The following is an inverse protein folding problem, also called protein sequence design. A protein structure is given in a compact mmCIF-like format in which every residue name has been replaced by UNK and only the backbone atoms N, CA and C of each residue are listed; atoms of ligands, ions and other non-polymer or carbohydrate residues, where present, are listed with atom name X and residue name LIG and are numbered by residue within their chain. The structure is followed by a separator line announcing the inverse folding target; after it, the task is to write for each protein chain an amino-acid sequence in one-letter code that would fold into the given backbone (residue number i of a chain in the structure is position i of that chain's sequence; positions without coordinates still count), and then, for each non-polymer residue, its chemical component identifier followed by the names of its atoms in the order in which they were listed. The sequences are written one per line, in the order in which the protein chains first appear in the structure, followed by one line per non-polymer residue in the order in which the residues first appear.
data_IF_793528451714
#
_entry.id   IF_793528451714
#
_cell.length_a   1.000
_cell.length_b   1.000
_cell.length_c   1.000
_cell.angle_alpha   90.00
_cell.angle_beta   90.00
_cell.angle_gamma   90.00
#
_symmetry.space_group_name_H-M   'P 1'
#
loop_
_entity.id
_entity.type
_entity.pdbx_description
1 polymer ?
#
# COMPACT_ATOMS: atom_id res chain seq x y z
N UNK A 1 15.66 -1.96 7.32
CA UNK A 1 15.17 -0.73 6.47
C UNK A 1 14.04 -0.56 6.75
N UNK A 2 13.28 0.82 6.78
CA UNK A 2 11.78 0.91 7.35
C UNK A 2 10.81 1.35 6.00
N UNK A 3 11.45 0.83 4.86
CA UNK A 3 11.04 1.13 3.63
C UNK A 3 10.36 0.21 2.72
N UNK A 4 10.95 -1.15 3.34
CA UNK A 4 11.50 -2.62 2.96
C UNK A 4 10.41 -3.47 3.06
N UNK A 5 9.24 -3.99 1.76
CA UNK A 5 8.51 -5.30 2.21
C UNK A 5 9.16 -6.59 2.30
N UNK A 6 9.15 -7.62 3.30
CA UNK A 6 9.85 -8.82 2.59
C UNK A 6 9.02 -9.39 2.14
N UNK A 7 9.79 -9.92 0.95
CA UNK A 7 8.90 -11.01 -0.12
C UNK A 7 7.52 -11.90 0.64
N UNK A 8 6.41 -11.97 0.12
CA UNK A 8 5.46 -12.58 0.69
C UNK A 8 5.79 -14.59 0.28
N UNK A 9 5.65 -15.11 1.51
CA UNK A 9 6.02 -16.77 1.13
C UNK A 9 4.77 -17.31 0.54
N UNK A 10 3.79 -16.62 0.71
CA UNK A 10 2.26 -17.52 0.41
C UNK A 10 1.54 -15.88 0.11
N UNK A 11 0.90 -16.49 -1.14
CA UNK A 11 -0.31 -15.27 -1.56
C UNK A 11 -1.75 -15.08 -0.80
N UNK A 12 -2.09 -14.14 0.10
CA UNK A 12 -3.20 -13.95 0.64
C UNK A 12 -3.80 -13.19 -0.66
N UNK A 13 -5.41 -13.77 -0.27
CA UNK A 13 -6.43 -13.26 -0.79
C UNK A 13 -7.76 -13.40 -1.16
N UNK A 14 -8.59 -12.81 -2.05
CA UNK A 14 -10.47 -13.39 -2.45
C UNK A 14 -9.54 -14.45 -3.87
N UNK A 15 -10.43 -15.65 -3.84
CA UNK A 15 -10.38 -16.54 -4.90
C UNK A 15 -10.20 -15.70 -6.43
N UNK A 16 -10.93 -14.77 -6.48
CA UNK A 16 -10.98 -13.79 -7.50
C UNK A 16 -9.76 -13.13 -7.93
N UNK A 17 -9.40 -12.62 -6.72
CA UNK A 17 -7.48 -12.10 -6.77
C UNK A 17 -6.42 -12.91 -7.34
N UNK A 18 -6.70 -13.85 -6.31
CA UNK A 18 -5.50 -14.95 -6.78
C UNK A 18 -5.77 -15.85 -8.40
N UNK A 19 -7.10 -15.76 -8.62
CA UNK A 19 -7.09 -16.20 -10.23
C UNK A 19 -6.48 -15.37 -11.43
N UNK A 20 -6.96 -13.86 -10.69
CA UNK A 20 -6.92 -12.68 -11.79
C UNK A 20 -4.95 -12.51 -11.64
N UNK A 21 -4.39 -12.60 -10.62
CA UNK A 21 -2.78 -12.89 -9.94
C UNK A 21 -2.37 -14.24 -11.24
N UNK A 22 -3.07 -15.46 -11.22
CA UNK A 22 -2.01 -16.47 -11.68
C UNK A 22 -2.34 -16.24 -13.20
N UNK A 23 -3.63 -15.49 -13.82
CA UNK A 23 -3.86 -15.14 -15.48
C UNK A 23 -2.37 -13.77 -15.82
N UNK A 24 -2.31 -13.25 -14.64
CA UNK A 24 -1.28 -12.01 -15.09
C UNK A 24 -0.19 -12.51 -14.78
N UNK A 25 0.27 -13.10 -13.97
CA UNK A 25 1.85 -13.81 -14.00
C UNK A 25 2.17 -14.93 -15.38
N UNK A 26 1.27 -15.81 -15.63
CA UNK A 26 1.05 -16.56 -16.93
C UNK A 26 1.46 -15.70 -18.30
N UNK A 27 0.15 -14.55 -18.15
CA UNK A 27 0.63 -13.54 -19.62
C UNK A 27 2.28 -13.03 -19.50
N UNK A 28 2.42 -12.48 -18.29
CA UNK A 28 3.97 -12.16 -18.01
C UNK A 28 5.15 -13.26 -18.67
N UNK A 29 5.12 -14.50 -17.49
CA UNK A 29 5.89 -15.58 -18.30
C UNK A 29 6.16 -15.50 -19.52
N UNK A 30 4.55 -15.60 -20.46
CA UNK A 30 4.96 -15.70 -21.80
C UNK A 30 5.47 -14.60 -22.68
N UNK A 31 5.71 -13.20 -21.93
CA UNK A 31 5.74 -12.10 -22.51
C UNK A 31 7.48 -12.23 -22.29
N UNK A 32 7.84 -12.71 -21.50
CA UNK A 32 9.19 -12.65 -20.88
C UNK A 32 9.92 -13.97 -21.62
N UNK A 33 9.15 -14.69 -21.90
CA UNK A 33 9.53 -16.03 -22.90
C UNK A 33 9.60 -15.80 -23.97
N UNK A 34 9.03 -15.31 -24.25
CA UNK A 34 8.49 -14.88 -26.03
C UNK A 34 9.89 -13.99 -26.75
N UNK A 35 10.28 -12.84 -26.21
CA UNK A 35 11.75 -11.72 -26.05
C UNK A 35 12.88 -13.10 -26.27
N UNK A 36 13.35 -13.21 -27.30
CA UNK A 36 14.76 -14.35 -27.53
C UNK A 36 15.90 -13.83 -27.03
N UNK A 37 15.74 -14.79 -25.21
CA UNK A 37 16.54 -14.58 -24.20
C UNK A 37 17.19 -16.18 -24.43
N UNK A 38 18.83 -16.48 -24.21
CA UNK A 38 19.41 -17.80 -24.54
C UNK A 38 18.95 -18.62 -23.09
N UNK A 39 18.32 -17.77 -21.75
CA UNK A 39 17.77 -18.29 -20.90
C UNK A 39 16.50 -19.70 -20.88
N UNK A 40 15.91 -19.29 -22.44
CA UNK A 40 14.40 -19.73 -22.48
C UNK A 40 14.50 -21.30 -22.25
N UNK A 41 15.56 -22.62 -22.62
CA UNK A 41 15.63 -23.67 -22.18
C UNK A 41 15.58 -23.79 -20.86
N UNK A 42 16.17 -23.19 -19.95
CA UNK A 42 16.24 -23.24 -18.26
C UNK A 42 14.80 -23.03 -18.14
N UNK A 43 13.68 -21.87 -18.89
CA UNK A 43 12.54 -21.32 -18.42
C UNK A 43 11.49 -22.81 -18.52
N UNK A 44 11.71 -23.36 -19.57
CA UNK A 44 11.12 -24.44 -20.76
C UNK A 44 10.90 -25.79 -19.10
N UNK A 45 12.30 -25.88 -18.84
CA UNK A 45 12.22 -27.04 -17.55
C UNK A 45 11.57 -26.69 -16.48
N UNK A 46 11.27 -25.40 -16.12
CA UNK A 46 11.05 -25.25 -14.92
C UNK A 46 9.72 -24.18 -14.65
N UNK A 47 8.95 -24.26 -15.76
CA UNK A 47 8.09 -23.29 -16.17
C UNK A 47 7.07 -23.22 -14.99
N UNK A 48 6.60 -24.29 -14.39
CA UNK A 48 5.66 -24.15 -12.92
C UNK A 48 6.29 -23.15 -11.84
N UNK A 49 7.73 -23.56 -11.76
CA UNK A 49 8.29 -22.87 -10.00
C UNK A 49 8.62 -21.33 -10.78
N UNK A 50 8.55 -20.96 -12.13
CA UNK A 50 9.06 -19.41 -12.90
C UNK A 50 7.51 -18.85 -12.87
N UNK A 51 6.31 -19.28 -13.22
CA UNK A 51 5.42 -18.75 -12.92
C UNK A 51 4.96 -18.54 -11.28
N UNK A 52 5.13 -19.58 -10.64
CA UNK A 52 4.93 -19.31 -9.17
C UNK A 52 5.73 -18.34 -8.61
N UNK A 53 7.15 -18.41 -8.86
CA UNK A 53 8.17 -16.89 -8.42
C UNK A 53 7.38 -15.62 -9.33
N UNK A 54 6.62 -15.35 -10.71
CA UNK A 54 5.99 -14.58 -11.11
C UNK A 54 4.72 -14.04 -10.24
N UNK A 55 4.46 -14.88 -9.73
CA UNK A 55 3.17 -14.70 -8.94
C UNK A 55 3.30 -13.96 -7.39
N UNK A 56 5.00 -14.65 -6.95
CA UNK A 56 4.99 -13.73 -5.55
C UNK A 56 5.55 -12.75 -5.64
N UNK A 57 6.17 -12.02 -6.64
CA UNK A 57 6.36 -11.18 -6.77
C UNK A 57 5.69 -10.03 -7.34
N UNK A 58 5.20 -10.25 -7.80
CA UNK A 58 3.75 -9.90 -8.83
C UNK A 58 2.76 -9.08 -7.28
N UNK A 59 2.56 -10.34 -6.29
CA UNK A 59 1.77 -9.87 -5.31
C UNK A 59 2.28 -9.19 -4.51
N UNK A 60 3.40 -8.64 -3.80
CA UNK A 60 4.50 -8.49 -3.14
C UNK A 60 4.28 -7.00 -3.98
N UNK A 61 4.67 -6.68 -5.02
CA UNK A 61 4.83 -5.18 -5.89
C UNK A 61 3.21 -4.52 -6.00
N UNK A 62 2.22 -5.42 -6.23
CA UNK A 62 0.97 -4.95 -5.73
C UNK A 62 0.46 -4.51 -4.39
N UNK A 63 1.07 -5.29 -3.17
CA UNK A 63 1.13 -4.63 -2.08
C UNK A 63 1.90 -3.46 -1.93
N UNK A 64 3.36 -3.17 -2.26
CA UNK A 64 3.85 -1.93 -2.23
C UNK A 64 2.73 -0.75 -3.09
N UNK A 65 2.83 -0.91 -4.26
CA UNK A 65 2.06 -0.09 -5.20
C UNK A 65 0.86 0.65 -4.07
N UNK A 66 -0.30 -0.72 -3.27
CA UNK A 66 -1.29 -0.38 -2.82
C UNK A 66 -1.24 0.67 -1.96
N UNK A 67 0.08 0.50 -0.96
CA UNK A 67 0.50 1.34 0.20
C UNK A 67 1.30 2.57 -0.06
N UNK A 68 1.14 3.28 -1.17
CA UNK A 68 2.00 4.80 -1.01
C UNK A 68 2.48 5.49 -0.01
N UNK A 69 3.97 5.58 0.29
CA UNK A 69 4.60 6.14 1.23
C UNK A 69 5.35 4.92 2.39
N UNK A 70 4.59 3.99 2.32
CA UNK A 70 5.03 2.66 3.48
C UNK A 70 5.95 2.04 3.05
N UNK A 71 5.75 1.47 1.83
CA UNK A 71 6.92 0.60 1.14
C UNK A 71 7.14 0.94 -0.27
N UNK A 72 8.52 1.42 -0.44
CA UNK A 72 9.43 1.55 -2.07
C UNK A 72 9.64 -0.03 -2.42
N UNK A 73 10.65 -1.11 -1.78
CA UNK A 73 10.62 -2.12 -2.02
C UNK A 73 10.69 -3.43 -1.97
N UNK A 74 10.60 -4.25 -2.63
CA UNK A 74 10.37 -5.95 -2.02
C UNK A 74 11.43 -6.39 -1.94
N UNK A 75 12.12 -6.96 -0.17
CA UNK A 75 12.95 -7.36 0.14
C UNK A 75 13.49 -9.01 0.13
N UNK A 76 14.41 -9.52 -0.05
CA UNK A 76 14.25 -10.64 -0.33
C UNK A 76 15.76 -11.45 0.04
N UNK A 77 16.25 -12.40 -0.17
CA UNK A 77 17.37 -13.28 0.23
C UNK A 77 17.74 -13.56 -1.31
N UNK A 78 19.02 -13.36 -2.02
CA UNK A 78 19.61 -14.10 -2.71
C UNK A 78 20.14 -15.30 -2.39
N UNK A 79 20.86 -15.59 -0.85
CA UNK A 79 21.58 -16.72 -0.52
C UNK A 79 20.82 -17.98 -0.77
N UNK A 80 21.03 -19.00 -1.61
CA UNK A 80 20.74 -20.20 -1.96
C UNK A 80 20.11 -20.67 -0.33
N UNK A 81 21.06 -21.44 0.42
CA UNK A 81 20.48 -21.20 1.84
C UNK A 81 19.67 -20.65 2.67
N UNK A 82 19.13 -19.88 2.38
CA UNK A 82 18.01 -19.15 3.06
C UNK A 82 16.54 -19.94 2.58
N UNK A 83 16.73 -20.62 1.22
CA UNK A 83 15.69 -21.02 0.77
C UNK A 83 15.51 -22.85 1.34
N UNK A 84 16.52 -23.26 1.57
CA UNK A 84 16.57 -24.42 1.82
C UNK A 84 16.64 -24.86 3.62
N UNK A 85 16.84 -24.07 4.14
CA UNK A 85 17.34 -23.73 5.63
C UNK A 85 16.29 -23.86 6.46
N UNK A 86 16.01 -25.27 7.64
CA UNK A 86 15.30 -25.37 7.80
C UNK A 86 14.03 -24.47 8.70
N UNK A 87 14.93 -23.13 9.39
CA UNK A 87 14.40 -22.13 10.00
C UNK A 87 14.18 -20.77 9.10
N UNK A 88 14.07 -20.73 7.94
CA UNK A 88 14.24 -19.67 7.05
C UNK A 88 12.48 -19.27 6.73
N UNK A 89 12.38 -18.09 6.44
CA UNK A 89 10.98 -17.63 5.86
C UNK A 89 10.79 -17.86 4.83
N UNK A 90 11.74 -18.26 4.29
CA UNK A 90 11.98 -18.56 2.64
C UNK A 90 12.10 -19.81 2.10
N UNK A 91 11.81 -20.58 3.34
CA UNK A 91 11.95 -22.31 2.72
C UNK A 91 10.27 -22.33 1.75
N UNK A 92 11.12 -23.56 0.86
CA UNK A 92 10.03 -24.10 0.26
C UNK A 92 9.48 -22.85 -1.26
N UNK A 93 10.01 -22.11 -0.70
CA UNK A 93 10.43 -20.67 -2.31
C UNK A 93 10.77 -21.13 -3.58
N UNK A 94 10.26 -21.15 -4.46
CA UNK A 94 10.92 -21.81 -5.80
C UNK A 94 12.07 -20.74 -6.20
N UNK A 95 13.32 -20.51 -5.07
CA UNK A 95 14.22 -20.08 -5.38
C UNK A 95 15.17 -19.54 -6.83
N UNK A 96 14.87 -21.14 -7.62
CA UNK A 96 15.67 -20.79 -9.39
C UNK A 96 14.43 -19.78 -9.97
N UNK A 97 13.09 -20.16 -9.62
CA UNK A 97 12.24 -19.59 -10.56
C UNK A 97 12.58 -17.74 -10.16
N UNK A 98 12.79 -17.71 -9.03
CA UNK A 98 12.51 -16.22 -8.04
C UNK A 98 14.21 -15.88 -8.99
N UNK A 99 15.41 -16.24 -9.02
CA UNK A 99 16.58 -15.78 -9.21
C UNK A 99 15.86 -15.36 -11.03
N UNK A 100 15.45 -16.60 -11.72
CA UNK A 100 15.50 -16.40 -13.36
C UNK A 100 14.40 -14.93 -13.57
N UNK A 101 13.27 -15.49 -12.55
CA UNK A 101 11.80 -14.16 -12.80
C UNK A 101 12.81 -12.81 -12.43
N UNK A 102 13.33 -12.13 -11.31
CA UNK A 102 13.91 -11.22 -10.90
C UNK A 102 15.15 -10.78 -12.18
N UNK A 103 15.99 -11.87 -13.04
CA UNK A 103 16.62 -11.25 -13.84
C UNK A 103 16.52 -11.24 -15.04
N UNK A 104 15.49 -11.47 -16.03
CA UNK A 104 14.32 -11.37 -16.81
C UNK A 104 13.49 -10.01 -16.68
N UNK A 105 13.22 -9.72 -15.47
CA UNK A 105 12.38 -8.34 -15.29
C UNK A 105 13.08 -7.42 -15.07
N UNK A 106 14.56 -7.65 -14.34
CA UNK A 106 15.08 -6.58 -14.42
C UNK A 106 16.13 -6.09 -16.35
N UNK A 107 16.05 -6.61 -16.87
CA UNK A 107 16.33 -6.69 -18.30
C UNK A 107 15.58 -5.89 -19.36
N UNK A 108 16.32 -4.90 -19.72
CA UNK A 108 15.68 -4.08 -20.54
C UNK A 108 14.94 -4.26 -21.59
N UNK A 109 15.75 -5.10 -22.19
CA UNK A 109 15.09 -6.08 -23.82
C UNK A 109 13.80 -6.86 -23.65
N UNK A 110 14.03 -7.52 -22.24
CA UNK A 110 13.10 -8.88 -21.46
C UNK A 110 11.48 -8.23 -21.69
N UNK A 111 10.92 -7.13 -22.01
CA UNK A 111 9.61 -6.57 -21.79
C UNK A 111 9.40 -5.59 -23.07
N UNK A 112 8.45 -4.99 -23.67
CA UNK A 112 7.78 -3.95 -24.32
C UNK A 112 7.89 -2.81 -23.15
N UNK A 113 8.07 -2.45 -22.72
CA UNK A 113 8.10 -1.59 -21.30
C UNK A 113 9.39 -1.28 -20.77
N UNK A 114 10.65 -1.93 -21.42
CA UNK A 114 11.98 -2.09 -20.80
C UNK A 114 11.71 -3.12 -19.28
N UNK A 115 12.66 -2.62 -18.62
CA UNK A 115 13.17 -3.05 -17.48
C UNK A 115 12.28 -3.26 -16.34
N UNK A 116 11.33 -3.99 -15.81
CA UNK A 116 9.87 -4.11 -14.79
C UNK A 116 10.77 -3.80 -13.41
N UNK A 117 11.50 -4.10 -12.88
CA UNK A 117 12.15 -3.56 -11.98
C UNK A 117 13.72 -3.49 -11.88
N UNK A 118 14.27 -2.63 -10.64
CA UNK A 118 15.48 -2.00 -10.71
C UNK A 118 15.97 -3.06 -9.51
N UNK A 119 17.06 -3.49 -9.75
CA UNK A 119 17.63 -4.75 -8.45
C UNK A 119 18.74 -4.02 -7.83
N UNK A 120 18.51 -3.43 -6.41
CA UNK A 120 19.66 -3.06 -5.43
C UNK A 120 20.17 -4.52 -5.01
N UNK A 121 21.56 -4.88 -5.11
CA UNK A 121 22.36 -6.11 -4.29
C UNK A 121 22.26 -5.66 -3.40
N UNK A 122 22.09 -6.59 -2.05
CA UNK A 122 22.43 -6.90 -0.69
C UNK A 122 24.05 -6.94 -0.66
N UNK A 123 23.88 -6.43 0.74
CA UNK A 123 25.70 -6.74 0.83
C UNK A 123 25.57 -7.62 2.65
N UNK A 124 26.47 -8.39 2.87
CA UNK A 124 27.26 -8.86 4.19
C UNK A 124 28.18 -7.62 5.06
N UNK A 125 27.54 -7.58 5.95
CA UNK A 125 28.66 -6.19 6.78
C UNK A 125 29.74 -7.21 7.07
N UNK A 126 31.13 -6.89 6.60
CA UNK A 126 32.10 -7.68 6.77
C UNK A 126 32.57 -8.49 8.46
N UNK A 127 31.62 -7.45 9.39
CA UNK A 127 32.01 -7.84 10.49
C UNK A 127 30.45 -8.13 10.98
N UNK A 128 29.64 -8.99 10.55
CA UNK A 128 28.42 -10.04 11.06
C UNK A 128 27.44 -9.95 11.25
N UNK A 129 27.60 -8.21 11.68
CA UNK A 129 26.29 -7.46 12.57
C UNK A 129 25.03 -7.52 11.34
N UNK A 130 25.17 -7.20 10.79
CA UNK A 130 23.83 -6.71 9.69
C UNK A 130 24.03 -6.64 8.54
N UNK A 131 23.58 -7.73 7.73
CA UNK A 131 23.27 -7.81 6.15
C UNK A 131 22.38 -6.99 5.36
N UNK A 132 22.54 -6.54 4.46
CA UNK A 132 21.32 -5.53 4.04
C UNK A 132 20.97 -6.75 2.61
N UNK A 133 19.50 -6.87 2.45
CA UNK A 133 19.15 -7.87 2.18
C UNK A 133 19.24 -7.02 0.56
N UNK A 134 18.64 -8.14 -0.99
CA UNK A 134 18.32 -7.87 -2.22
C UNK A 134 17.40 -6.63 -2.05
N UNK A 135 17.35 -5.87 -2.38
CA UNK A 135 16.01 -4.71 -2.65
C UNK A 135 15.54 -4.58 -3.95
N UNK A 136 14.00 -5.12 -4.33
CA UNK A 136 14.01 -4.76 -5.57
C UNK A 136 12.72 -3.41 -5.69
N UNK A 137 13.20 -2.74 -6.50
CA UNK A 137 12.61 -1.56 -6.94
C UNK A 137 11.69 -1.46 -8.25
N UNK A 138 10.24 -1.44 -8.12
CA UNK A 138 9.37 -1.64 -8.93
C UNK A 138 9.50 -0.45 -10.03
N UNK A 139 9.56 -0.39 -11.65
CA UNK A 139 9.54 0.46 -12.34
C UNK A 139 8.42 1.42 -12.57
N UNK A 140 8.12 2.15 -13.10
CA UNK A 140 7.14 3.19 -13.76
C UNK A 140 6.43 1.27 -14.31
N UNK A 141 6.76 1.17 -15.64
CA UNK A 141 6.11 0.18 -16.07
C UNK A 141 5.73 -1.12 -15.76
N UNK A 142 6.16 -1.50 -14.28
CA UNK A 142 5.45 -2.49 -13.39
C UNK A 142 4.72 -1.95 -12.62
N UNK A 143 4.43 -1.15 -11.95
CA UNK A 143 3.34 -0.32 -11.66
C UNK A 143 1.92 -0.05 -12.34
N UNK A 144 2.32 0.51 -13.53
CA UNK A 144 1.07 0.56 -14.54
C UNK A 144 0.56 -0.39 -15.22
N UNK A 145 1.67 -1.80 -15.24
CA UNK A 145 1.21 -3.32 -15.72
C UNK A 145 0.29 -3.89 -14.39
N UNK A 146 0.74 -3.48 -13.24
CA UNK A 146 -0.01 -3.91 -12.26
C UNK A 146 -1.58 -3.23 -12.37
N UNK A 147 -1.75 -2.16 -12.24
CA UNK A 147 -3.03 -1.25 -12.85
C UNK A 147 -3.86 -1.94 -13.77
N UNK A 148 -3.14 -1.98 -14.90
CA UNK A 148 -3.85 -2.74 -16.13
C UNK A 148 -4.35 -4.14 -15.91
N UNK A 149 -3.27 -5.00 -14.93
CA UNK A 149 -3.96 -5.72 -15.10
C UNK A 149 -4.89 -5.85 -13.42
N UNK A 150 -5.80 -5.24 -12.91
CA UNK A 150 -6.05 -5.25 -11.90
C UNK A 150 -5.80 -5.70 -10.85
N UNK A 151 -4.30 -5.41 -10.87
CA UNK A 151 -3.71 -5.95 -9.41
C UNK A 151 -3.83 -4.89 -8.11
N UNK A 152 -3.40 -3.78 -8.81
CA UNK A 152 -3.91 -2.49 -8.01
C UNK A 152 -4.87 -1.76 -8.58
N UNK A 153 -5.68 -1.92 -7.89
CA UNK A 153 -6.35 -0.14 -8.27
C UNK A 153 -5.80 1.04 -6.92
N UNK A 154 -5.59 2.02 -8.11
CA UNK A 154 -5.81 3.23 -7.80
C UNK A 154 -6.84 3.33 -7.18
N UNK A 155 -7.09 2.96 -6.08
CA UNK A 155 -8.14 3.23 -5.15
C UNK A 155 -7.70 3.85 -3.47
N UNK A 156 -8.46 3.82 -2.70
CA UNK A 156 -8.18 4.13 -1.35
C UNK A 156 -6.63 3.68 -0.93
N UNK A 157 -5.74 4.28 -0.26
CA UNK A 157 -4.77 3.72 0.08
C UNK A 157 -5.03 2.22 0.79
N UNK A 158 -4.41 1.27 0.88
CA UNK A 158 -4.91 0.04 1.77
C UNK A 158 -4.43 0.53 3.20
N UNK A 159 -4.38 0.68 4.18
CA UNK A 159 -3.79 1.56 5.20
C UNK A 159 -4.68 2.23 5.72
N UNK A 160 -5.68 2.96 5.46
CA UNK A 160 -6.19 3.85 5.32
C UNK A 160 -7.62 3.43 6.26
N UNK A 161 -7.03 2.30 5.93
CA UNK A 161 -8.72 1.11 6.55
C UNK A 161 -9.13 1.76 8.07
N UNK A 162 -10.22 1.17 7.70
CA UNK A 162 -11.15 1.39 8.73
C UNK A 162 -10.84 1.94 10.15
N UNK A 163 -11.18 3.10 9.77
CA UNK A 163 -11.64 3.92 11.03
C UNK A 163 -12.30 2.98 11.90
N UNK A 164 -12.42 2.87 13.33
CA UNK A 164 -12.87 2.46 13.60
C UNK A 164 -14.24 3.01 13.32
N UNK A 165 -15.12 2.31 13.35
CA UNK A 165 -16.81 2.99 12.86
C UNK A 165 -17.03 3.96 14.19
N UNK A 166 -17.33 4.97 13.76
CA UNK A 166 -17.30 5.88 15.23
C UNK A 166 -18.57 5.65 16.31
N UNK A 167 -18.86 4.54 16.22
CA UNK A 167 -19.73 3.96 17.51
C UNK A 167 -18.84 4.28 18.98
N UNK A 168 -18.93 5.56 19.57
CA UNK A 168 -18.11 6.33 20.63
C UNK A 168 -17.31 7.09 20.48
N UNK A 169 -16.95 7.86 19.18
CA UNK A 169 -16.16 9.31 19.26
C UNK A 169 -17.60 10.18 19.68
N UNK A 170 -16.73 11.00 20.82
CA UNK A 170 -17.19 12.15 21.05
C UNK A 170 -17.53 13.41 20.32
N UNK A 171 -18.33 13.75 19.41
CA UNK A 171 -18.44 15.04 18.45
C UNK A 171 -17.95 15.67 18.97
N UNK A 172 -17.65 16.76 20.45
CA UNK A 172 -17.42 17.81 20.58
C UNK A 172 -15.67 17.07 21.92
N UNK A 173 -14.92 17.92 21.53
CA UNK A 173 -13.84 17.74 22.37
C UNK A 173 -13.01 19.35 22.76
N UNK A 174 -12.33 18.91 24.16
CA UNK A 174 -11.45 20.03 24.46
C UNK A 174 -10.17 19.80 24.09
N UNK A 175 -9.24 20.79 23.61
CA UNK A 175 -8.00 20.93 23.34
C UNK A 175 -7.24 20.17 24.36
N UNK A 176 -6.05 19.30 24.40
CA UNK A 176 -5.21 19.14 25.84
C UNK A 176 -4.33 21.12 25.73
N UNK A 177 -4.33 21.26 27.36
CA UNK A 177 -3.24 22.52 27.83
C UNK A 177 -1.98 21.66 27.95
N UNK A 178 -1.10 22.45 27.57
CA UNK A 178 0.25 22.42 27.40
C UNK A 178 0.71 21.40 29.24
N UNK A 179 -0.31 21.04 29.68
CA UNK A 179 0.71 20.52 31.08
C UNK A 179 0.00 19.01 30.76
N UNK A 180 -0.03 17.88 30.03
CA UNK A 180 -0.17 16.79 30.43
C UNK A 180 -1.43 16.25 30.40
N UNK A 181 -2.60 17.23 30.39
CA UNK A 181 -4.32 16.22 30.78
C UNK A 181 -4.60 15.91 29.54
N UNK A 182 -4.89 14.25 29.62
CA UNK A 182 -5.80 13.59 28.65
C UNK A 182 -6.97 14.86 27.89
N UNK A 183 -7.05 14.57 26.87
CA UNK A 183 -8.01 14.92 25.73
C UNK A 183 -9.29 15.25 26.56
N UNK A 184 -9.79 16.16 27.62
CA UNK A 184 -11.32 16.20 28.19
C UNK A 184 -12.54 15.80 27.04
N UNK A 185 -13.01 14.38 27.14
CA UNK A 185 -13.84 14.32 25.97
C UNK A 185 -15.23 15.20 26.90
N UNK A 186 -15.99 16.06 26.10
CA UNK A 186 -17.18 16.64 26.38
C UNK A 186 -18.16 15.27 25.91
N UNK A 187 -18.18 14.25 26.96
CA UNK A 187 -19.72 13.39 26.75
C UNK A 187 -21.03 14.03 27.23
N UNK A 188 -21.94 13.99 25.68
CA UNK A 188 -23.28 14.48 25.58
C UNK A 188 -23.95 13.37 26.33
N UNK A 189 -23.35 12.17 26.79
CA UNK A 189 -24.33 10.85 27.08
C UNK A 189 -25.64 11.43 27.89
N UNK A 190 -25.40 12.21 28.72
CA UNK A 190 -26.81 12.60 29.75
C UNK A 190 -27.30 14.28 29.38
N UNK A 191 -27.37 13.98 28.05
CA UNK A 191 -28.14 15.82 27.80
C UNK A 191 -28.45 15.85 25.90
N UNK A 192 -29.62 16.42 25.82
CA UNK A 192 -29.99 16.91 24.89
C UNK A 192 -28.95 17.59 24.17
N UNK A 193 -28.83 16.81 22.49
CA UNK A 193 -27.92 17.52 21.60
C UNK A 193 -27.73 18.62 21.39
N UNK A 194 -26.98 19.33 21.58
CA UNK A 194 -26.53 20.96 20.92
C UNK A 194 -26.77 20.93 19.47
N UNK A 195 -27.10 22.07 18.99
CA UNK A 195 -27.66 22.70 17.91
C UNK A 195 -26.26 22.05 16.68
N UNK A 196 -25.35 22.65 17.21
CA UNK A 196 -23.89 21.98 16.60
C UNK A 196 -23.51 20.26 16.33
N UNK A 197 -23.96 19.79 17.41
CA UNK A 197 -24.19 17.97 17.60
C UNK A 197 -24.85 17.99 16.21
N UNK A 198 -26.11 18.36 16.55
CA UNK A 198 -27.09 18.01 15.42
C UNK A 198 -26.06 18.32 14.13
N UNK A 199 -25.68 19.16 14.02
CA UNK A 199 -25.62 19.69 12.22
C UNK A 199 -24.09 18.51 11.99
N UNK A 200 -23.29 18.40 13.50
CA UNK A 200 -22.03 17.41 12.75
C UNK A 200 -22.40 15.87 12.57
N UNK A 201 -23.59 15.33 13.29
CA UNK A 201 -24.26 13.95 12.85
C UNK A 201 -24.44 13.89 11.69
N UNK A 202 -25.70 14.97 11.13
CA UNK A 202 -25.81 15.05 10.12
C UNK A 202 -24.57 15.07 8.53
N UNK A 203 -23.77 16.34 9.04
CA UNK A 203 -22.57 16.05 7.98
C UNK A 203 -21.47 14.89 8.37
N UNK A 204 -21.45 14.02 9.19
CA UNK A 204 -21.03 13.04 9.29
C UNK A 204 -21.80 11.94 9.03
N UNK A 205 -23.37 11.65 8.38
CA UNK A 205 -24.02 10.55 7.90
C UNK A 205 -23.50 10.90 6.43
N UNK A 206 -23.78 12.16 5.88
CA UNK A 206 -23.11 12.79 4.48
C UNK A 206 -21.95 12.03 3.94
N UNK A 207 -21.14 12.12 5.03
CA UNK A 207 -19.84 11.45 4.56
C UNK A 207 -19.74 10.36 4.58
N UNK A 208 -20.37 9.50 5.09
CA UNK A 208 -20.53 8.53 5.02
C UNK A 208 -21.41 7.77 3.69
N UNK A 209 -21.60 8.31 3.33
CA UNK A 209 -22.44 8.25 1.98
C UNK A 209 -22.22 8.29 0.77
N UNK A 210 -20.71 9.11 1.08
CA UNK A 210 -19.80 9.58 -0.01
C UNK A 210 -18.89 8.79 -0.37
N UNK A 211 -18.63 8.10 -1.54
CA UNK A 211 -17.81 7.61 -2.28
C UNK A 211 -16.43 7.94 -2.33
N UNK A 212 -15.49 8.39 -1.39
CA UNK A 212 -14.16 9.40 -1.39
C UNK A 212 -13.68 7.86 -2.33
N UNK A 213 -12.94 8.13 -3.55
CA UNK A 213 -11.82 7.32 -4.27
C UNK A 213 -10.90 8.24 -4.63
N UNK A 214 -9.86 7.67 -5.26
CA UNK A 214 -8.46 8.38 -5.88
C UNK A 214 -8.70 8.10 -7.51
N UNK A 215 -8.50 9.00 -8.03
CA UNK A 215 -8.16 9.02 -9.81
C UNK A 215 -6.78 9.27 -10.49
N UNK A 216 -5.95 8.04 -10.17
CA UNK A 216 -4.69 8.42 -10.59
C UNK A 216 -4.54 8.27 -11.98
N UNK A 217 -4.53 9.11 -13.09
CA UNK A 217 -4.04 8.93 -14.13
C UNK A 217 -2.76 8.38 -15.14
N UNK A 218 -1.93 8.64 -14.16
CA UNK A 218 -0.42 8.03 -14.31
C UNK A 218 0.12 7.47 -12.52
N UNK A 219 -0.57 6.24 -12.27
CA UNK A 219 -0.11 5.63 -10.63
C UNK A 219 1.28 5.94 -10.84
N UNK A 220 1.73 4.85 -12.08
CA UNK A 220 3.29 4.25 -11.70
C UNK A 220 4.31 6.01 -11.56
N UNK A 221 3.94 6.27 -12.51
CA UNK A 221 5.00 7.83 -12.33
C UNK A 221 4.92 8.48 -10.61
N UNK A 222 3.42 8.78 -10.35
CA UNK A 222 2.76 9.41 -8.78
C UNK A 222 3.70 8.39 -8.04
N UNK A 223 3.71 6.96 -7.69
CA UNK A 223 4.51 6.59 -6.84
C UNK A 223 6.24 6.35 -6.90
N UNK A 224 6.54 6.57 -8.02
CA UNK A 224 7.85 6.76 -7.96
C UNK A 224 8.37 8.51 -7.52
N UNK A 225 7.65 9.30 -7.96
CA UNK A 225 7.69 10.83 -7.28
C UNK A 225 7.56 10.91 -6.23
N UNK A 226 7.03 9.98 -5.43
CA UNK A 226 6.38 9.72 -3.91
C UNK A 226 7.35 9.72 -2.86
N UNK A 227 8.08 11.15 -1.99
CA UNK A 227 8.38 11.23 -1.49
C UNK A 227 8.64 10.24 0.46
N UNK A 228 8.72 8.93 0.16
CA UNK A 228 8.33 8.16 1.10
C UNK A 228 8.57 8.42 2.90
N UNK A 229 9.48 9.46 3.01
CA UNK A 229 9.82 10.13 4.13
C UNK A 229 8.84 10.48 5.00
N UNK A 230 8.28 11.54 3.97
CA UNK A 230 7.40 12.35 4.20
C UNK A 230 5.98 11.72 4.26
N UNK A 231 5.87 10.99 3.14
CA UNK A 231 4.33 10.28 2.46
C UNK A 231 3.99 9.43 3.74
N UNK A 232 4.90 9.02 4.67
CA UNK A 232 4.62 7.87 5.66
C UNK A 232 4.17 8.75 7.05
N UNK A 233 4.93 9.68 7.35
CA UNK A 233 4.42 10.53 8.23
C UNK A 233 2.83 10.96 7.94
N UNK A 234 2.80 11.81 6.82
CA UNK A 234 1.34 12.13 6.77
C UNK A 234 0.66 10.99 6.25
N UNK A 235 0.21 9.71 5.84
CA UNK A 235 -0.35 8.52 5.69
C UNK A 235 -0.75 8.22 7.46
N UNK A 236 -0.01 8.37 8.12
CA UNK A 236 -0.29 7.89 9.76
C UNK A 236 -1.37 8.82 10.11
N UNK A 237 -1.36 9.85 10.18
CA UNK A 237 -2.63 11.15 10.34
C UNK A 237 -3.92 11.14 9.61
N UNK A 238 -4.23 9.71 8.49
CA UNK A 238 -5.00 10.07 7.83
C UNK A 238 -5.99 8.45 8.36
N UNK A 239 -6.12 8.82 9.43
CA UNK A 239 -7.28 8.33 10.28
C UNK A 239 -8.61 8.59 10.63
N UNK A 240 -9.91 7.97 10.16
CA UNK A 240 -11.10 8.43 10.63
C UNK A 240 -12.00 9.33 9.31
N UNK A 241 -13.13 8.59 9.78
CA UNK A 241 -14.34 8.78 8.80
C UNK A 241 -15.54 9.88 9.30
N UNK A 242 -15.48 10.25 10.80
CA UNK A 242 -16.11 11.22 11.43
C UNK A 242 -15.29 12.40 11.51
N UNK A 243 -15.97 13.51 11.42
CA UNK A 243 -15.71 14.82 12.03
C UNK A 243 -16.09 15.29 13.34
N UNK A 244 -15.41 15.61 14.05
CA UNK A 244 -15.48 16.33 15.42
C UNK A 244 -14.86 17.65 15.97
N UNK A 245 -15.54 18.38 16.56
CA UNK A 245 -15.30 19.57 16.93
C UNK A 245 -14.47 20.14 17.95
N UNK A 246 -13.06 20.29 17.79
CA UNK A 246 -12.68 20.27 19.01
C UNK A 246 -12.01 21.91 19.51
N UNK A 247 -12.75 21.82 20.86
CA UNK A 247 -12.27 23.79 21.25
C UNK A 247 -10.80 23.87 21.88
N UNK A 248 -10.76 25.52 22.02
CA UNK A 248 -9.08 25.47 23.03
C UNK A 248 -9.60 25.59 24.18
N UNK A 249 -11.33 25.96 24.57
CA UNK A 249 -11.08 27.06 25.56
C UNK A 249 -12.60 25.97 26.31
N UNK A 250 -12.96 26.16 27.47
CA UNK A 250 -14.35 26.15 28.14
C UNK A 250 -15.66 26.51 27.74
N UNK A 251 -15.31 27.69 27.47
CA UNK A 251 -16.18 28.96 26.95
C UNK A 251 -16.74 28.22 25.47
N UNK A 252 -16.05 27.61 24.63
CA UNK A 252 -16.76 26.76 23.39
C UNK A 252 -16.64 28.05 22.58
N UNK A 253 -15.76 29.39 22.53
CA UNK A 253 -16.13 30.69 21.97
C UNK A 253 -14.85 30.28 20.66
N UNK A 254 -14.47 29.45 20.52
CA UNK A 254 -13.36 29.25 18.75
C UNK A 254 -13.18 27.45 18.54
N UNK A 255 -13.57 26.75 18.08
CA UNK A 255 -13.21 25.75 17.73
C UNK A 255 -13.41 25.31 15.92
N UNK A 256 -12.46 24.40 16.30
CA UNK A 256 -11.98 23.95 14.60
C UNK A 256 -12.94 22.31 14.36
N UNK A 257 -12.72 21.90 13.29
CA UNK A 257 -13.56 20.61 13.25
C UNK A 257 -11.81 19.77 12.51
N UNK A 258 -11.78 18.64 12.96
CA UNK A 258 -11.03 17.26 12.97
C UNK A 258 -11.78 16.02 12.54
N UNK A 259 -10.48 15.18 12.24
CA UNK A 259 -11.09 13.89 12.55
C UNK A 259 -11.25 13.12 10.85
N UNK A 260 -11.81 13.19 9.86
CA UNK A 260 -11.51 12.95 8.96
C UNK A 260 -10.63 12.99 7.57
N UNK A 261 -10.63 11.72 7.56
CA UNK A 261 -8.95 11.61 6.63
C UNK A 261 -9.00 12.54 5.97
N UNK A 262 -9.67 13.09 4.69
CA UNK A 262 -9.73 14.15 3.80
C UNK A 262 -8.36 15.62 4.37
N UNK A 263 -9.25 15.76 5.17
CA UNK A 263 -8.24 16.67 6.38
C UNK A 263 -7.10 16.83 6.07
N UNK A 264 -6.12 15.60 6.52
CA UNK A 264 -5.43 14.77 6.95
C UNK A 264 -4.21 14.61 5.54
N UNK A 265 -5.25 14.52 4.40
CA UNK A 265 -4.91 13.79 3.09
C UNK A 265 -3.62 14.43 2.51
N UNK A 266 -2.53 13.81 2.26
CA UNK A 266 -1.59 14.68 1.48
C UNK A 266 -1.81 15.33 0.37
N UNK A 267 -1.11 16.99 0.49
CA UNK A 267 -1.65 17.57 -0.95
C UNK A 267 -1.22 16.92 -2.33
N UNK A 268 -0.23 16.37 -2.40
CA UNK A 268 -0.32 15.28 -3.42
C UNK A 268 -1.48 14.56 -4.10
N UNK A 269 -1.99 13.58 -3.14
CA UNK A 269 -3.00 13.36 -2.99
C UNK A 269 -4.41 13.91 -3.18
N UNK A 270 -4.62 14.50 -2.92
CA UNK A 270 -5.84 15.51 -3.12
C UNK A 270 -6.21 15.99 -4.58
N UNK A 271 -5.57 16.61 -5.33
CA UNK A 271 -5.78 16.48 -6.70
C UNK A 271 -6.30 15.29 -7.22
N UNK A 272 -6.50 14.23 -6.54
CA UNK A 272 -6.55 13.03 -7.27
C UNK A 272 -7.87 12.62 -6.81
N UNK A 273 -8.86 13.90 -5.17
CA UNK A 273 -9.49 12.77 -5.38
C UNK A 273 -10.64 13.24 -5.79
N UNK A 274 -11.54 12.21 -6.49
CA UNK A 274 -12.92 12.01 -6.45
C UNK A 274 -13.83 11.67 -5.83
N UNK A 275 -15.45 12.63 -5.88
CA UNK A 275 -16.93 12.31 -5.34
C UNK A 275 -17.73 11.73 -6.04
N UNK A 276 -17.84 10.09 -5.24
CA UNK A 276 -18.89 9.51 -6.24
C UNK A 276 -20.12 9.06 -5.50
N UNK A 277 -21.37 9.70 -5.80
CA UNK A 277 -22.81 9.55 -5.01
C UNK A 277 -22.56 8.05 -5.15
N UNK A 278 -22.80 7.64 -3.52
CA UNK A 278 -23.34 6.21 -3.88
C UNK A 278 -25.19 6.24 -4.22
N UNK A 279 -25.51 5.70 -5.48
CA UNK A 279 -26.41 5.87 -5.78
C UNK A 279 -27.73 5.17 -4.98
N UNK A 280 -28.56 5.97 -4.73
CA UNK A 280 -29.98 5.82 -4.30
C UNK A 280 -30.30 4.71 -4.96
N UNK A 281 -30.16 3.29 -4.56
CA UNK A 281 -31.00 2.39 -4.92
C UNK A 281 -32.82 2.68 -4.56
#
# INVERSE_FOLDING_TARGET
DTFSLPLFSAIKGKASYKNRLDITARNLADQLISSSNPKHGEIKRGKGAFIEALSLLLHSFAHVASVPGKYKYVSLSMSRNDYYGQSSQFRGLPYRGLRLAIALMAEESSHPNGALLFKRTGHLDRKGKVGLRTRLEPSIGLLDYLVQSGLVFPGHPKGLSKAKSGDGIALLRLAKTSEGADNKIINSLDRSLSADERVLIRVNERLRNLKLDFNYPNYGAFIQSWNFKEGRSKLQHMNGDQLYRQFTDEDRSAGRLYGHWVQNCPSKLRQYLTFNRLGTV
#
